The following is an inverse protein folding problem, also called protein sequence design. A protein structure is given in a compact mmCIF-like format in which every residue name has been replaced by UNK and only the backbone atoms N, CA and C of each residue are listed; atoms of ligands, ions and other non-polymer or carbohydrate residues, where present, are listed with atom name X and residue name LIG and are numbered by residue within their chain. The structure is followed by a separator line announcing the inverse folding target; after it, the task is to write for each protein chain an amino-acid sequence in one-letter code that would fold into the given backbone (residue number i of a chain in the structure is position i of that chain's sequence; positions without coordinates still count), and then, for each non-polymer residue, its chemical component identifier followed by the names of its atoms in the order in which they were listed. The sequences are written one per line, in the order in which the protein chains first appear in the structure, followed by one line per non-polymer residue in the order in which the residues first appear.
data_IF_151447603017
#
_entry.id   IF_151447603017
#
_cell.length_a   1.000
_cell.length_b   1.000
_cell.length_c   1.000
_cell.angle_alpha   90.00
_cell.angle_beta   90.00
_cell.angle_gamma   90.00
#
_symmetry.space_group_name_H-M   'P 1'
#
loop_
_entity.id
_entity.type
_entity.pdbx_description
1 polymer ?
#
# COMPACT_ATOMS: atom_id res chain seq x y z
N UNK A 1 -9.73 -8.63 -14.27
CA UNK A 1 -8.64 -9.73 -14.30
C UNK A 1 -8.62 -10.67 -12.86
N UNK A 2 -8.52 -11.87 -12.92
CA UNK A 2 -8.05 -12.70 -12.01
C UNK A 2 -6.43 -12.12 -12.13
N UNK A 3 -6.28 -12.08 -10.44
CA UNK A 3 -4.76 -11.46 -10.14
C UNK A 3 -3.53 -12.99 -10.33
N UNK A 4 -4.26 -14.49 -10.56
CA UNK A 4 -3.33 -15.07 -10.76
C UNK A 4 -3.13 -15.23 -12.13
N UNK A 5 -4.10 -14.44 -13.52
CA UNK A 5 -3.61 -14.40 -14.39
C UNK A 5 -3.03 -13.45 -14.98
N UNK A 6 -3.02 -12.12 -14.41
CA UNK A 6 -2.49 -11.48 -14.84
C UNK A 6 -0.83 -11.73 -13.56
N UNK A 7 -0.55 -12.49 -13.00
CA UNK A 7 0.72 -13.12 -12.61
C UNK A 7 1.46 -13.84 -13.78
N UNK A 8 0.75 -14.96 -14.39
CA UNK A 8 1.37 -15.73 -15.61
C UNK A 8 1.11 -14.94 -16.78
N UNK A 9 0.41 -14.07 -17.02
CA UNK A 9 1.01 -13.28 -17.97
C UNK A 9 2.01 -12.54 -17.80
N UNK A 10 2.60 -11.99 -16.41
CA UNK A 10 3.67 -11.25 -16.68
C UNK A 10 4.94 -12.35 -16.72
N UNK A 11 4.98 -13.45 -16.31
CA UNK A 11 5.70 -14.83 -16.61
C UNK A 11 5.84 -14.76 -18.12
N UNK A 12 5.35 -14.43 -19.33
CA UNK A 12 5.15 -14.86 -20.50
C UNK A 12 5.72 -13.68 -21.09
N UNK A 13 5.79 -12.14 -20.48
CA UNK A 13 6.33 -11.11 -21.01
C UNK A 13 7.94 -10.94 -21.15
N UNK A 14 8.66 -10.29 -21.53
CA UNK A 14 9.94 -10.61 -21.87
C UNK A 14 10.48 -8.92 -22.28
N UNK A 15 11.61 -8.33 -21.51
CA UNK A 15 11.74 -6.91 -21.35
C UNK A 15 12.05 -6.53 -23.21
N UNK A 16 11.67 -7.31 -24.11
CA UNK A 16 11.37 -6.81 -25.21
C UNK A 16 10.23 -6.36 -26.14
N UNK A 17 9.16 -6.88 -25.39
CA UNK A 17 8.24 -6.69 -25.96
C UNK A 17 7.45 -5.28 -25.99
N UNK A 18 7.69 -4.68 -26.58
CA UNK A 18 7.19 -2.85 -26.98
C UNK A 18 5.61 -2.90 -26.64
N UNK A 19 4.95 -4.03 -26.74
CA UNK A 19 3.47 -3.70 -26.93
C UNK A 19 3.11 -4.89 -26.82
N UNK A 20 1.58 -4.89 -26.15
CA UNK A 20 0.98 -5.87 -25.96
C UNK A 20 -0.62 -5.68 -26.05
N UNK A 21 -1.05 -6.30 -27.69
CA UNK A 21 -2.67 -6.20 -28.06
C UNK A 21 -3.83 -6.59 -27.09
N UNK A 22 -4.32 -5.92 -26.92
CA UNK A 22 -5.83 -6.36 -25.32
C UNK A 22 -7.19 -6.36 -26.23
N UNK A 23 -7.99 -7.40 -26.11
CA UNK A 23 -9.45 -7.35 -27.07
C UNK A 23 -10.01 -7.77 -25.43
N UNK A 24 -10.71 -6.64 -25.45
CA UNK A 24 -11.80 -7.04 -24.35
C UNK A 24 -13.35 -7.61 -24.88
N UNK A 25 -14.01 -8.78 -24.31
CA UNK A 25 -15.06 -9.32 -24.63
C UNK A 25 -16.21 -9.19 -23.56
N UNK A 26 -17.52 -9.33 -23.20
CA UNK A 26 -18.12 -9.23 -22.46
C UNK A 26 -17.86 -10.47 -20.92
N UNK A 27 -16.90 -11.35 -20.59
CA UNK A 27 -16.68 -12.15 -19.93
C UNK A 27 -14.91 -12.45 -20.50
N UNK A 28 -14.36 -11.89 -21.11
CA UNK A 28 -12.86 -12.59 -21.45
C UNK A 28 -12.12 -11.30 -21.64
N UNK A 29 -11.08 -11.41 -21.60
CA UNK A 29 -9.87 -10.84 -22.43
C UNK A 29 -8.79 -11.32 -22.58
N UNK A 30 -8.33 -11.11 -24.41
CA UNK A 30 -7.41 -11.68 -24.91
C UNK A 30 -6.15 -10.73 -24.99
N UNK A 31 -5.26 -11.28 -24.40
CA UNK A 31 -3.91 -10.77 -24.68
C UNK A 31 -3.16 -11.59 -25.59
N UNK A 32 -2.94 -10.47 -26.89
CA UNK A 32 -1.75 -10.77 -28.14
C UNK A 32 -0.75 -10.43 -28.07
N UNK A 33 0.11 -10.91 -27.49
CA UNK A 33 1.97 -11.15 -28.13
C UNK A 33 2.52 -11.78 -29.39
N UNK A 34 3.57 -10.93 -29.85
CA UNK A 34 3.84 -11.33 -30.57
C UNK A 34 3.30 -13.12 -31.22
N UNK A 35 3.68 -13.72 -30.87
CA UNK A 35 3.66 -15.27 -31.02
C UNK A 35 2.70 -16.38 -30.21
N UNK A 36 1.85 -15.20 -29.60
CA UNK A 36 1.56 -15.63 -28.12
C UNK A 36 -0.40 -15.55 -28.08
N UNK A 37 -1.22 -15.84 -28.00
CA UNK A 37 -2.68 -15.72 -27.44
C UNK A 37 -2.73 -15.93 -25.93
N UNK A 38 -2.89 -15.39 -24.91
CA UNK A 38 -3.31 -15.27 -23.71
C UNK A 38 -5.03 -15.09 -23.38
N UNK A 39 -5.32 -16.00 -22.74
CA UNK A 39 -7.01 -15.78 -22.34
C UNK A 39 -7.19 -15.72 -21.04
N UNK A 40 -8.00 -14.92 -20.25
CA UNK A 40 -8.55 -15.00 -19.07
C UNK A 40 -9.88 -14.75 -19.25
N UNK A 41 -11.16 -15.19 -18.12
CA UNK A 41 -11.72 -14.57 -17.46
C UNK A 41 -11.81 -13.81 -17.01
N UNK A 42 -12.86 -12.73 -16.99
CA UNK A 42 -13.09 -11.54 -16.39
C UNK A 42 -14.08 -11.96 -15.19
N UNK A 43 -13.41 -11.29 -13.89
CA UNK A 43 -14.67 -11.68 -12.30
C UNK A 43 -15.54 -11.30 -12.77
N UNK A 44 -16.87 -11.20 -12.22
CA UNK A 44 -18.09 -11.17 -12.75
C UNK A 44 -18.02 -9.80 -11.19
N UNK A 45 -18.79 -8.84 -11.45
CA UNK A 45 -19.29 -7.57 -10.50
C UNK A 45 -18.84 -6.29 -11.54
N UNK A 46 -19.13 -5.31 -11.09
CA UNK A 46 -18.72 -4.16 -11.12
C UNK A 46 -17.62 -3.38 -10.46
N UNK A 47 -16.91 -3.33 -11.05
CA UNK A 47 -15.30 -2.45 -10.24
C UNK A 47 -16.14 -1.34 -9.56
N UNK A 48 -14.92 -1.20 -8.19
CA UNK A 48 -16.28 0.11 -7.47
C UNK A 48 -14.65 1.10 -8.16
N UNK A 49 -15.49 2.37 -7.98
CA UNK A 49 -15.05 3.69 -8.63
C UNK A 49 -14.01 4.23 -7.58
N UNK A 50 -12.67 3.70 -7.88
CA UNK A 50 -11.74 4.18 -7.07
C UNK A 50 -11.03 5.45 -7.07
N UNK A 51 -11.72 6.33 -7.72
CA UNK A 51 -11.75 7.42 -7.74
C UNK A 51 -11.90 8.76 -6.76
N UNK A 52 -13.13 8.07 -6.22
CA UNK A 52 -14.24 8.48 -4.68
C UNK A 52 -13.25 8.07 -3.61
N UNK A 53 -12.86 7.02 -3.97
CA UNK A 53 -11.96 6.06 -2.25
C UNK A 53 -10.86 7.91 -2.18
N UNK A 54 -9.77 7.82 -2.95
CA UNK A 54 -8.58 8.82 -2.65
C UNK A 54 -9.26 10.24 -1.82
N UNK A 55 -8.80 10.38 -1.06
CA UNK A 55 -9.00 11.48 0.36
C UNK A 55 -8.79 12.80 -0.92
N UNK A 56 -9.34 13.96 -0.88
CA UNK A 56 -8.90 15.25 -1.12
C UNK A 56 -9.01 16.32 -0.25
N UNK A 57 -9.18 15.84 1.09
CA UNK A 57 -8.82 16.67 2.27
C UNK A 57 -7.48 15.89 2.63
N UNK A 58 -6.83 16.89 3.05
CA UNK A 58 -5.15 16.32 4.31
C UNK A 58 -5.54 16.68 5.65
N UNK A 59 -5.32 16.65 5.96
CA UNK A 59 -5.23 16.97 7.84
C UNK A 59 -3.83 16.50 8.18
N UNK A 60 -2.94 15.98 7.59
CA UNK A 60 -1.67 15.37 8.24
C UNK A 60 -0.90 14.91 7.50
N UNK A 61 0.09 15.30 7.13
CA UNK A 61 1.12 14.81 6.29
C UNK A 61 2.66 14.81 7.21
N UNK A 62 3.28 13.31 6.88
CA UNK A 62 4.79 12.30 7.50
C UNK A 62 5.47 12.31 6.06
N UNK A 63 6.09 12.77 6.46
CA UNK A 63 7.47 12.06 5.60
C UNK A 63 8.45 11.46 5.57
N UNK A 64 8.33 10.14 5.36
CA UNK A 64 9.73 9.78 5.80
C UNK A 64 9.97 8.19 4.62
N UNK A 65 11.29 7.52 4.86
CA UNK A 65 11.97 6.85 3.78
C UNK A 65 11.29 5.82 4.02
N UNK A 66 10.74 5.20 2.63
CA UNK A 66 10.07 4.00 2.81
C UNK A 66 10.47 2.71 3.05
N UNK A 67 11.96 2.90 2.70
CA UNK A 67 13.02 1.51 3.27
C UNK A 67 13.20 1.42 4.65
N UNK A 68 13.16 2.45 5.41
CA UNK A 68 13.25 2.27 6.80
C UNK A 68 11.66 1.82 7.65
N UNK A 69 11.23 2.46 6.99
CA UNK A 69 9.45 2.33 7.15
C UNK A 69 8.75 1.09 7.48
N UNK A 70 9.52 0.08 5.77
CA UNK A 70 9.15 -0.87 5.57
C UNK A 70 9.71 -1.86 6.69
N UNK A 71 11.24 -1.58 6.62
CA UNK A 71 11.60 -2.57 7.85
C UNK A 71 11.06 -2.78 9.53
N UNK A 72 10.82 -1.36 9.84
CA UNK A 72 10.18 -1.33 11.27
C UNK A 72 8.46 -1.85 11.05
N UNK A 73 7.86 -2.00 10.00
CA UNK A 73 6.62 -2.72 9.71
C UNK A 73 7.42 -4.05 9.75
N UNK A 74 8.15 -4.69 9.24
CA UNK A 74 7.97 -6.22 8.92
C UNK A 74 8.51 -6.81 10.41
N UNK A 75 9.54 -5.94 11.10
CA UNK A 75 9.63 -6.20 12.67
C UNK A 75 8.62 -6.08 13.08
N UNK A 76 7.37 -5.22 13.25
CA UNK A 76 6.17 -5.07 14.18
C UNK A 76 5.70 -5.84 13.26
N UNK A 77 5.69 -6.84 12.28
CA UNK A 77 4.46 -8.06 11.61
C UNK A 77 5.18 -9.40 12.00
N UNK A 78 6.07 -9.47 12.77
CA UNK A 78 6.55 -10.87 13.20
C UNK A 78 5.57 -11.28 14.45
N UNK A 79 5.21 -9.90 15.34
CA UNK A 79 3.89 -10.77 16.69
C UNK A 79 2.83 -10.26 16.15
N UNK A 80 2.14 -9.57 14.72
CA UNK A 80 1.73 -9.21 14.23
C UNK A 80 0.72 -10.52 13.45
N UNK A 81 1.15 -11.41 12.83
CA UNK A 81 1.46 -12.62 12.33
C UNK A 81 -0.03 -12.90 12.78
N UNK A 82 0.20 -13.83 13.87
CA UNK A 82 -0.44 -14.58 14.98
C UNK A 82 -2.36 -13.91 15.26
N UNK A 83 -2.19 -12.88 15.26
CA UNK A 83 -3.54 -12.13 15.02
C UNK A 83 -3.97 -12.29 13.37
N UNK A 84 -4.88 -12.74 13.68
CA UNK A 84 -5.65 -12.71 11.57
C UNK A 84 -5.90 -11.62 11.25
N UNK A 85 -5.59 -10.95 11.75
CA UNK A 85 -5.71 -9.04 10.67
C UNK A 85 -4.31 -8.34 11.01
N UNK A 86 -3.46 -8.92 11.29
CA UNK A 86 -1.79 -8.78 10.90
C UNK A 86 -1.53 -6.81 11.33
N UNK A 87 -2.47 -6.83 12.54
CA UNK A 87 -2.62 -4.88 12.97
C UNK A 87 -1.51 -4.39 13.34
N UNK A 88 -0.90 -3.60 12.63
CA UNK A 88 0.22 -2.26 13.05
C UNK A 88 -0.49 -1.46 13.48
N UNK A 89 -0.27 -0.79 15.08
CA UNK A 89 -0.34 0.90 14.87
C UNK A 89 0.76 1.42 14.49
N UNK A 90 0.75 3.01 14.23
CA UNK A 90 1.15 3.99 13.79
C UNK A 90 0.92 5.41 14.92
N UNK A 91 1.70 5.26 15.50
CA UNK A 91 1.38 6.60 16.37
C UNK A 91 2.39 8.03 16.01
N UNK A 92 2.17 9.05 15.57
CA UNK A 92 3.02 10.27 15.78
C UNK A 92 3.64 10.79 17.07
N UNK A 93 5.04 10.79 17.32
CA UNK A 93 5.36 11.81 18.42
C UNK A 93 5.45 13.14 18.46
N UNK A 94 6.35 13.27 20.49
CA UNK A 94 6.49 15.24 20.04
C UNK A 94 7.45 15.89 19.60
N UNK A 95 8.64 14.58 19.20
CA UNK A 95 9.87 15.12 18.25
C UNK A 95 9.84 14.60 17.31
N UNK A 96 8.41 14.36 16.76
CA UNK A 96 8.38 14.48 14.50
C UNK A 96 8.82 12.84 14.45
N UNK A 97 9.38 11.82 15.52
CA UNK A 97 9.42 10.80 15.23
C UNK A 97 7.88 10.04 15.20
N UNK A 98 8.19 8.51 14.29
CA UNK A 98 6.65 7.64 14.92
C UNK A 98 7.15 6.30 15.41
N UNK A 99 6.27 6.48 16.44
CA UNK A 99 6.02 4.82 16.64
C UNK A 99 5.04 3.82 15.76
N UNK A 100 6.06 2.57 15.51
CA UNK A 100 5.03 1.57 15.38
C UNK A 100 5.18 0.62 15.89
N UNK A 101 4.11 0.23 16.29
CA UNK A 101 3.66 -0.96 17.48
C UNK A 101 2.66 -2.20 17.11
N UNK A 102 3.25 -3.00 17.96
CA UNK A 102 1.97 -4.23 17.77
C UNK A 102 1.47 -4.69 18.84
N UNK A 103 0.73 -5.70 19.01
CA UNK A 103 0.37 -6.38 20.21
C UNK A 103 -0.29 -7.43 20.01
N UNK A 104 0.09 -8.95 20.41
CA UNK A 104 -0.60 -9.87 20.67
C UNK A 104 -0.32 -10.38 22.20
N UNK A 105 -1.58 -10.81 22.41
CA UNK A 105 -2.44 -11.32 23.69
C UNK A 105 -0.99 -12.47 24.47
N UNK A 106 -0.50 -13.22 23.54
CA UNK A 106 -0.15 -14.64 23.76
C UNK A 106 1.49 -14.29 23.83
N UNK A 107 1.78 -13.29 23.05
CA UNK A 107 3.61 -13.30 22.65
C UNK A 107 3.98 -11.84 23.71
N UNK A 108 3.00 -10.77 23.86
CA UNK A 108 3.55 -9.71 23.96
C UNK A 108 3.26 -8.67 23.03
N UNK A 109 3.85 -7.62 23.33
CA UNK A 109 4.12 -6.24 22.49
C UNK A 109 5.40 -6.00 21.99
N UNK A 110 5.59 -5.15 20.86
CA UNK A 110 6.61 -4.58 20.78
C UNK A 110 6.16 -3.14 19.85
N UNK A 111 7.50 -2.40 20.15
CA UNK A 111 7.22 -0.83 20.01
C UNK A 111 8.47 -0.49 19.00
N UNK A 112 8.27 0.16 18.08
CA UNK A 112 9.97 0.50 17.63
C UNK A 112 9.59 2.41 17.35
N UNK A 113 10.37 3.10 17.45
CA UNK A 113 10.87 4.81 16.78
C UNK A 113 11.07 4.59 15.40
N UNK A 114 10.82 4.84 14.55
CA UNK A 114 11.50 5.52 13.30
C UNK A 114 11.12 6.54 13.07
N UNK A 115 12.33 7.40 12.80
CA UNK A 115 12.75 9.03 12.30
C UNK A 115 11.68 8.91 11.19
N UNK A 116 11.39 10.12 11.36
CA UNK A 116 10.49 11.02 9.92
C UNK A 116 11.50 12.50 9.56
N UNK A 117 11.56 12.73 8.47
CA UNK A 117 11.68 13.97 8.06
C UNK A 117 11.04 15.16 8.22
N UNK A 118 9.70 15.25 8.52
CA UNK A 118 8.97 16.43 8.69
C UNK A 118 7.47 15.10 8.94
N UNK A 119 6.73 16.02 10.38
CA UNK A 119 5.39 15.45 9.91
C UNK A 119 4.27 17.39 10.45
N UNK A 120 3.60 17.58 10.08
CA UNK A 120 2.48 18.62 9.95
C UNK A 120 1.32 17.91 10.06
N UNK A 121 0.67 19.30 10.60
CA UNK A 121 -1.22 19.23 10.95
C UNK A 121 -1.34 18.29 12.51
N UNK A 122 -2.16 17.74 12.61
CA UNK A 122 -3.01 17.05 13.35
C UNK A 122 -2.58 15.60 14.00
N UNK A 123 -2.28 15.25 15.07
CA UNK A 123 -1.37 14.07 15.79
C UNK A 123 -2.12 13.17 15.04
N UNK A 124 -1.66 11.66 14.90
CA UNK A 124 -2.10 10.75 14.12
C UNK A 124 -2.01 9.69 14.70
N UNK A 125 -3.04 8.97 15.29
CA UNK A 125 -2.57 7.54 15.63
C UNK A 125 -3.93 6.62 14.67
N UNK A 126 -3.31 5.70 14.22
CA UNK A 126 -4.22 4.68 13.04
C UNK A 126 -3.45 3.32 13.11
N UNK A 127 -4.44 2.22 12.79
CA UNK A 127 -3.76 1.00 12.85
C UNK A 127 -4.77 0.38 11.37
N UNK A 128 -3.54 0.23 10.74
CA UNK A 128 -3.47 -0.54 9.47
C UNK A 128 -3.16 -2.11 9.62
N UNK A 129 -3.48 -2.83 8.07
CA UNK A 129 -2.55 -4.28 7.88
C UNK A 129 -1.69 -4.33 7.63
N UNK A 130 -0.70 -4.72 8.77
CA UNK A 130 0.94 -4.71 8.08
C UNK A 130 1.47 -4.90 7.04
N UNK A 131 0.83 -6.33 6.43
CA UNK A 131 0.87 -6.88 5.39
C UNK A 131 0.63 -5.80 3.85
N UNK A 132 -0.27 -5.57 3.69
CA UNK A 132 -0.88 -4.75 2.20
C UNK A 132 0.38 -3.04 2.84
N UNK A 133 0.49 -2.76 3.66
CA UNK A 133 1.41 -1.62 3.99
C UNK A 133 2.69 -2.21 3.17
N UNK A 134 3.21 -3.35 4.06
CA UNK A 134 4.50 -3.64 3.69
C UNK A 134 4.25 -3.73 1.68
N UNK A 135 3.33 -4.14 1.15
CA UNK A 135 3.17 -4.48 -0.39
C UNK A 135 2.81 -2.68 -1.12
N UNK A 136 2.57 -2.25 0.03
CA UNK A 136 2.59 -0.73 -1.06
C UNK A 136 3.75 -0.21 -1.15
N UNK A 137 4.40 0.08 0.38
CA UNK A 137 5.56 0.09 0.39
C UNK A 137 7.09 -0.07 -0.33
N UNK A 138 7.15 -1.33 -0.87
CA UNK A 138 7.85 -1.81 -1.80
C UNK A 138 7.68 -1.50 -2.97
N UNK A 139 6.93 -0.18 -3.46
CA UNK A 139 6.55 0.33 -4.83
C UNK A 139 7.16 1.75 -4.80
N UNK A 140 7.84 1.83 -3.93
CA UNK A 140 8.50 3.32 -3.65
C UNK A 140 10.15 2.80 -3.57
N UNK A 141 10.38 1.55 -3.93
CA UNK A 141 12.12 0.63 -4.35
C UNK A 141 12.84 1.59 -3.19
N UNK A 142 12.85 2.11 -2.00
CA UNK A 142 13.76 2.88 -0.99
C UNK A 142 13.48 4.47 -0.83
N UNK A 143 12.42 5.14 -2.01
CA UNK A 143 12.42 6.54 -1.56
C UNK A 143 11.72 6.87 -0.60
N UNK A 144 12.58 8.63 -0.41
CA UNK A 144 11.63 9.32 0.05
C UNK A 144 9.64 9.34 0.18
N UNK A 145 8.54 8.96 0.80
CA UNK A 145 7.27 8.87 0.38
C UNK A 145 6.94 10.21 1.95
N UNK A 146 5.39 10.46 0.80
CA UNK A 146 4.62 11.44 1.66
C UNK A 146 3.22 10.52 1.83
N UNK A 147 3.13 10.26 3.19
CA UNK A 147 1.69 9.85 3.27
C UNK A 147 0.94 10.92 3.67
N UNK A 148 -0.47 11.03 3.55
CA UNK A 148 -1.41 11.99 3.42
C UNK A 148 -2.28 11.73 4.33
N UNK A 149 -2.96 12.02 5.47
CA UNK A 149 -3.79 12.10 6.21
C UNK A 149 -5.27 12.62 6.33
N UNK A 150 -6.34 11.57 6.21
CA UNK A 150 -7.96 12.33 6.27
C UNK A 150 -8.26 12.41 7.51
N UNK A 151 -7.82 12.02 8.62
CA UNK A 151 -7.89 11.38 9.94
C UNK A 151 -8.01 10.33 10.19
N UNK A 152 -8.51 9.45 11.33
CA UNK A 152 -7.97 8.08 11.85
C UNK A 152 -8.40 7.06 11.50
N UNK A 153 -9.86 7.34 11.25
CA UNK A 153 -10.38 6.63 10.68
C UNK A 153 -10.98 6.21 8.55
N UNK A 154 -10.06 7.12 8.37
CA UNK A 154 -10.46 7.44 7.16
C UNK A 154 -9.00 7.01 6.14
N UNK A 155 -9.60 6.16 4.67
CA UNK A 155 -8.47 5.79 3.68
C UNK A 155 -6.93 7.15 3.67
N UNK A 156 -6.28 6.69 3.28
CA UNK A 156 -5.01 7.44 3.83
C UNK A 156 -3.65 7.29 2.67
N UNK A 157 -2.83 8.04 1.92
CA UNK A 157 -2.50 8.02 1.02
C UNK A 157 -0.88 8.13 1.02
N UNK A 158 0.02 7.11 -0.08
CA UNK A 158 1.24 7.48 -0.11
C UNK A 158 1.65 7.37 -1.36
N UNK A 159 2.71 8.11 -1.57
CA UNK A 159 3.17 9.08 -2.74
C UNK A 159 4.45 9.31 -2.67
N UNK A 160 5.47 8.99 -3.71
CA UNK A 160 7.34 9.85 -3.96
C UNK A 160 6.61 10.79 -3.42
N UNK A 161 7.50 11.69 -3.02
CA UNK A 161 7.47 12.89 -2.39
C UNK A 161 8.05 14.11 -3.42
N UNK A 162 9.49 13.65 -3.98
CA UNK A 162 9.67 14.69 -4.92
C UNK A 162 9.55 14.00 -5.90
N UNK A 163 7.92 12.99 -6.62
CA UNK A 163 8.04 13.16 -7.96
C UNK A 163 7.70 14.01 -8.56
N UNK A 164 7.72 14.07 -10.13
CA UNK A 164 7.19 14.92 -11.09
C UNK A 164 6.08 15.10 -11.37
N UNK A 165 5.39 13.48 -11.12
CA UNK A 165 4.44 13.08 -11.48
C UNK A 165 3.57 12.62 -10.09
N UNK A 166 2.90 13.56 -9.12
CA UNK A 166 2.36 12.96 -7.99
C UNK A 166 1.55 11.96 -8.12
N UNK A 167 1.13 11.56 -9.13
CA UNK A 167 -0.24 10.61 -9.30
C UNK A 167 0.66 9.25 -10.17
N UNK A 168 1.71 9.21 -10.39
CA UNK A 168 2.45 8.40 -11.01
C UNK A 168 2.88 7.13 -10.35
N UNK A 169 3.11 6.78 -9.16
CA UNK A 169 2.46 6.12 -7.68
C UNK A 169 1.83 6.19 -7.07
N UNK A 170 0.42 5.88 -6.71
CA UNK A 170 -0.13 6.25 -5.81
C UNK A 170 -0.68 5.12 -5.16
N UNK A 171 -0.49 4.87 -3.69
CA UNK A 171 -0.96 3.78 -2.70
C UNK A 171 -1.85 4.16 -1.70
N UNK A 172 -3.28 3.47 -1.65
CA UNK A 172 -3.97 3.78 -0.74
C UNK A 172 -4.33 2.76 0.40
N UNK A 173 -4.59 3.02 1.45
CA UNK A 173 -4.46 2.33 2.77
C UNK A 173 -5.76 2.66 3.04
N UNK A 174 -5.50 1.61 3.52
CA UNK A 174 -7.85 1.93 4.40
C UNK A 174 -7.40 1.15 5.94
N UNK A 175 -7.43 2.24 7.05
CA UNK A 175 -7.30 1.91 8.45
C UNK A 175 -8.42 0.44 9.14
N UNK A 176 -8.00 -0.08 10.33
CA UNK A 176 -8.33 -1.22 10.59
C UNK A 176 -8.72 -0.61 11.72
N UNK A 177 -10.04 -1.08 11.82
CA UNK A 177 -10.38 -0.70 13.39
C UNK A 177 -10.27 -1.57 14.68
N UNK A 178 -10.12 -0.62 15.38
CA UNK A 178 -9.34 -1.76 16.35
C UNK A 178 -10.03 -1.30 17.90
N UNK A 179 -10.99 -2.20 18.38
CA UNK A 179 -11.98 -2.03 19.47
C UNK A 179 -10.94 -1.63 20.92
#
# INVERSE_FOLDING_TARGET
IPGKSLSELNKLLDDASESIEMTLANNQILFKLKDLLFYSRLLEGSYPDTSRLIPTDTKSELVINSKAFLQAIDRASLLARENRNNVIKLMTLENGQVEVSSNSPEVGNVSENVFSQSFTGEEIKISFNGKYMMDALRAFEGDDIQISFSGTMRPFVLRPKDAANPNEILQLITPVRTY
#
